data_IF_300758623427
#
_entry.id   IF_300758623427
#
_cell.length_a   1.000
_cell.length_b   1.000
_cell.length_c   1.000
_cell.angle_alpha   90.00
_cell.angle_beta   90.00
_cell.angle_gamma   90.00
#
_symmetry.space_group_name_H-M   'P 1'
#
loop_
_entity.id
_entity.type
_entity.pdbx_description
1 polymer ?
#
# COMPACT_ATOMS: atom_id res chain seq x y z
N UNK A 1 -11.68 -5.43 2.10
CA UNK A 1 -9.87 -5.09 2.36
C UNK A 1 -9.95 -4.64 3.51
N UNK A 2 -9.99 -3.68 4.28
CA UNK A 2 -9.86 -2.97 5.56
C UNK A 2 -9.71 -3.99 6.51
N UNK A 3 -10.60 -5.25 6.47
CA UNK A 3 -10.39 -6.15 8.02
C UNK A 3 -9.08 -7.00 7.77
N UNK A 4 -8.78 -7.25 6.38
CA UNK A 4 -7.88 -8.46 5.66
C UNK A 4 -6.21 -7.69 6.71
N UNK A 5 -6.66 -6.34 6.15
CA UNK A 5 -5.02 -5.85 6.03
C UNK A 5 -4.74 -5.09 7.39
N UNK A 6 -5.93 -4.90 8.44
CA UNK A 6 -5.85 -4.85 9.87
C UNK A 6 -5.21 -6.02 10.65
N UNK A 7 -5.46 -6.76 10.08
CA UNK A 7 -5.46 -8.37 10.98
C UNK A 7 -3.81 -8.46 10.91
N UNK A 8 -3.49 -7.94 9.70
CA UNK A 8 -2.03 -8.43 9.26
C UNK A 8 -1.19 -7.63 10.36
N UNK A 9 -1.19 -6.35 9.62
CA UNK A 9 -0.38 -5.11 10.60
C UNK A 9 -1.45 -5.86 12.02
N UNK A 10 -1.67 -5.90 12.77
CA UNK A 10 -2.05 -6.39 14.34
C UNK A 10 -1.05 -7.30 14.45
N UNK A 11 -1.51 -8.60 13.55
CA UNK A 11 -0.43 -9.58 14.17
C UNK A 11 1.00 -9.33 13.85
N UNK A 12 1.37 -8.53 13.49
CA UNK A 12 2.77 -8.29 13.24
C UNK A 12 3.09 -7.62 14.87
N UNK A 13 2.32 -6.21 15.09
CA UNK A 13 2.78 -6.01 15.96
C UNK A 13 2.80 -6.97 17.28
N UNK A 14 1.60 -7.60 17.49
CA UNK A 14 1.65 -8.51 18.19
C UNK A 14 2.60 -9.96 18.32
N UNK A 15 3.32 -10.02 17.37
CA UNK A 15 4.57 -10.96 17.60
C UNK A 15 5.62 -10.31 17.57
N UNK A 16 5.40 -8.69 17.20
CA UNK A 16 7.03 -8.14 18.05
C UNK A 16 6.87 -8.00 19.23
N UNK A 17 5.70 -7.38 19.53
CA UNK A 17 5.70 -7.40 21.19
C UNK A 17 5.91 -9.32 22.04
N UNK A 18 5.56 -10.17 21.41
CA UNK A 18 5.69 -10.94 22.27
C UNK A 18 6.98 -12.18 22.12
N UNK A 19 8.17 -11.33 21.61
CA UNK A 19 9.00 -11.88 21.65
C UNK A 19 9.31 -13.28 21.35
N UNK A 20 8.48 -13.85 20.53
CA UNK A 20 8.70 -15.60 20.46
C UNK A 20 10.41 -15.61 19.84
N UNK A 21 10.61 -16.70 20.82
CA UNK A 21 12.12 -17.21 20.24
C UNK A 21 12.16 -18.15 19.19
N UNK A 22 13.41 -17.65 18.12
CA UNK A 22 13.49 -17.90 17.25
C UNK A 22 12.23 -17.04 15.95
N UNK A 23 12.11 -16.69 16.11
CA UNK A 23 11.07 -15.12 15.25
C UNK A 23 11.95 -14.16 15.05
N UNK A 24 12.82 -14.22 13.59
CA UNK A 24 13.65 -13.24 13.16
C UNK A 24 13.18 -11.88 12.78
N UNK A 25 12.05 -11.51 11.96
CA UNK A 25 11.91 -10.65 11.53
C UNK A 25 10.11 -10.58 10.66
N UNK A 26 9.46 -9.86 10.92
CA UNK A 26 7.80 -9.96 10.23
C UNK A 26 8.62 -8.73 9.52
N UNK A 27 7.49 -9.29 8.40
CA UNK A 27 7.26 -8.42 7.30
C UNK A 27 6.03 -8.12 6.83
N UNK A 28 4.92 -7.19 7.09
CA UNK A 28 3.69 -6.90 6.95
C UNK A 28 3.63 -6.36 5.56
N UNK A 29 2.54 -7.26 4.72
CA UNK A 29 2.31 -6.51 3.66
C UNK A 29 1.03 -6.78 3.09
N UNK A 30 0.37 -6.35 1.80
CA UNK A 30 -0.93 -5.27 1.90
C UNK A 30 -1.98 -6.94 2.46
N UNK A 31 -1.76 -8.22 2.28
CA UNK A 31 -2.84 -8.68 2.75
C UNK A 31 -2.13 -10.13 3.44
N UNK A 32 -0.86 -10.05 3.61
CA UNK A 32 -0.16 -11.47 3.98
C UNK A 32 0.64 -10.66 4.98
N UNK A 33 1.41 -11.57 5.89
CA UNK A 33 2.67 -11.65 6.55
C UNK A 33 3.79 -12.27 6.64
N UNK A 34 4.83 -11.98 6.01
CA UNK A 34 5.64 -12.97 5.76
C UNK A 34 6.82 -12.77 7.34
N UNK A 35 7.11 -13.87 7.31
CA UNK A 35 7.89 -14.18 9.20
C UNK A 35 8.98 -15.05 8.81
N UNK A 36 9.91 -14.51 8.89
CA UNK A 36 11.43 -15.22 9.22
C UNK A 36 11.08 -15.87 10.46
N UNK A 37 11.96 -16.96 10.30
CA UNK A 37 12.25 -18.03 11.57
C UNK A 37 13.35 -18.49 11.71
N UNK A 38 13.89 -18.87 12.72
CA UNK A 38 15.13 -20.00 13.23
C UNK A 38 14.64 -21.30 13.28
N UNK A 39 14.74 -22.28 11.98
CA UNK A 39 14.09 -23.46 12.34
C UNK A 39 14.51 -24.53 13.66
N UNK A 40 16.27 -23.94 13.96
CA UNK A 40 16.77 -24.72 15.36
C UNK A 40 16.09 -24.57 16.38
N UNK A 41 15.39 -23.11 16.45
CA UNK A 41 15.10 -23.17 17.88
C UNK A 41 13.20 -23.27 17.88
N UNK A 42 12.34 -23.25 16.76
CA UNK A 42 11.08 -23.29 16.71
C UNK A 42 10.59 -24.01 15.52
N UNK A 43 10.02 -25.39 15.73
CA UNK A 43 9.34 -25.80 14.26
C UNK A 43 7.98 -24.85 13.75
N UNK A 44 8.32 -24.99 12.71
CA UNK A 44 6.39 -24.65 11.89
C UNK A 44 5.28 -24.68 12.66
N UNK A 45 5.14 -26.04 12.87
CA UNK A 45 4.11 -26.80 13.83
C UNK A 45 3.86 -25.35 15.12
N UNK A 46 4.67 -25.40 15.81
CA UNK A 46 5.15 -24.61 16.73
C UNK A 46 4.68 -22.84 16.66
N UNK A 47 5.23 -22.48 15.84
CA UNK A 47 5.13 -21.41 15.27
C UNK A 47 3.83 -20.66 14.86
N UNK A 48 3.44 -21.76 13.86
CA UNK A 48 1.83 -21.65 13.42
C UNK A 48 0.59 -21.91 14.26
N UNK A 49 1.06 -22.55 15.86
CA UNK A 49 0.10 -22.60 16.93
C UNK A 49 -0.07 -21.52 17.83
N UNK A 50 0.83 -20.91 18.16
CA UNK A 50 1.56 -19.78 18.47
C UNK A 50 0.96 -18.51 18.02
N UNK A 51 0.73 -18.40 16.59
CA UNK A 51 0.22 -17.24 15.64
C UNK A 51 -1.16 -17.59 15.71
N UNK A 52 -1.95 -18.79 15.70
CA UNK A 52 -3.17 -19.07 15.51
C UNK A 52 -3.74 -18.52 16.98
N UNK A 53 -3.15 -18.86 18.01
CA UNK A 53 -3.10 -18.27 19.86
C UNK A 53 -3.76 -16.97 19.61
N UNK A 54 -3.37 -16.13 18.81
CA UNK A 54 -3.74 -14.59 18.88
C UNK A 54 -5.10 -14.59 18.00
N UNK A 55 -5.89 -15.55 17.84
CA UNK A 55 -7.25 -15.57 17.31
C UNK A 55 -8.13 -14.54 16.37
N UNK A 56 -9.05 -14.10 16.54
CA UNK A 56 -9.77 -13.40 15.41
C UNK A 56 -10.02 -11.80 16.92
N UNK A 57 -8.56 -11.31 16.47
CA UNK A 57 -8.16 -10.37 16.98
C UNK A 57 -8.98 -9.32 16.48
N UNK A 58 -10.20 -8.70 17.82
CA UNK A 58 -10.76 -7.51 17.59
C UNK A 58 -10.07 -6.36 17.77
N UNK A 59 -10.33 -5.26 16.74
CA UNK A 59 -9.39 -4.02 17.01
C UNK A 59 -9.56 -3.00 17.79
N UNK A 60 -9.33 -3.86 19.27
CA UNK A 60 -9.26 -3.09 20.59
C UNK A 60 -7.61 -2.39 20.52
N UNK A 61 -6.73 -3.33 20.00
CA UNK A 61 -5.05 -3.04 20.11
C UNK A 61 -4.65 -1.84 19.39
N UNK A 62 -3.61 -1.03 20.72
CA UNK A 62 -2.97 0.25 20.14
C UNK A 62 -3.52 1.21 19.36
N UNK A 63 -4.41 1.83 19.62
CA UNK A 63 -4.31 3.60 19.36
C UNK A 63 -2.79 4.27 19.21
N UNK A 64 -1.60 3.97 18.47
CA UNK A 64 -0.64 4.49 17.64
C UNK A 64 -1.47 6.07 17.10
N UNK A 65 -0.46 7.56 17.44
CA UNK A 65 -1.40 8.45 17.04
C UNK A 65 -1.09 8.08 15.49
N UNK A 66 -1.65 8.87 14.86
CA UNK A 66 -2.09 8.72 13.52
C UNK A 66 -1.17 9.78 13.10
N UNK A 67 -0.56 9.63 12.29
CA UNK A 67 0.23 11.07 11.61
C UNK A 67 -0.26 10.76 10.34
N UNK A 68 -0.66 11.87 10.23
CA UNK A 68 -0.94 12.72 8.41
C UNK A 68 0.46 13.33 8.10
N UNK A 69 0.53 13.05 6.65
CA UNK A 69 1.74 13.62 5.85
C UNK A 69 0.76 14.03 4.68
N UNK A 70 0.80 16.02 4.52
CA UNK A 70 0.06 16.08 3.82
C UNK A 70 1.40 16.07 2.45
N UNK A 71 0.88 15.51 1.21
CA UNK A 71 2.14 16.36 0.06
C UNK A 71 1.72 16.39 -0.94
N UNK A 72 1.73 18.06 -1.22
CA UNK A 72 1.70 18.74 -2.89
C UNK A 72 1.69 18.04 -3.61
N UNK A 73 0.55 17.70 -4.74
CA UNK A 73 0.24 17.23 -6.06
C UNK A 73 -0.32 18.05 -7.13
N UNK A 74 0.71 17.98 -8.22
CA UNK A 74 0.37 18.92 -9.45
C UNK A 74 -0.31 17.50 -10.79
N UNK A 75 -1.82 18.06 -10.25
CA UNK A 75 -2.53 17.31 -11.28
C UNK A 75 -2.41 17.35 -12.73
N UNK A 76 -2.32 16.60 -13.98
CA UNK A 76 -2.17 17.32 -15.27
C UNK A 76 -0.90 17.51 -15.32
N UNK A 77 -1.04 18.41 -16.46
CA UNK A 77 0.00 18.41 -17.42
C UNK A 77 1.14 17.56 -18.00
N UNK A 78 2.41 17.92 -17.57
CA UNK A 78 3.51 17.01 -18.06
C UNK A 78 3.31 15.69 -16.74
N UNK A 79 3.13 15.79 -15.43
CA UNK A 79 2.69 14.80 -15.00
C UNK A 79 1.41 13.75 -14.76
N UNK A 80 0.22 14.72 -15.23
CA UNK A 80 -0.55 14.02 -15.57
C UNK A 80 -1.21 13.31 -16.85
N UNK A 81 0.28 12.12 -17.47
CA UNK A 81 0.13 11.63 -18.76
C UNK A 81 -0.37 10.76 -19.11
N UNK A 82 -1.46 10.20 -18.35
CA UNK A 82 -2.84 9.08 -18.49
C UNK A 82 -4.29 9.88 -18.34
N UNK A 83 -4.01 11.09 -17.17
CA UNK A 83 -5.71 11.81 -16.76
C UNK A 83 -6.32 11.51 -18.34
N UNK A 84 -6.21 11.81 -19.64
CA UNK A 84 -6.76 11.49 -21.00
C UNK A 84 -7.32 9.95 -20.91
N UNK A 85 -6.54 9.20 -20.03
CA UNK A 85 -6.60 7.13 -20.33
C UNK A 85 -7.89 7.26 -19.08
N UNK A 86 -7.79 7.90 -18.35
CA UNK A 86 -8.70 8.06 -17.14
C UNK A 86 -9.72 8.41 -16.94
N UNK A 87 -9.85 9.44 -17.27
CA UNK A 87 -11.25 9.77 -17.78
C UNK A 87 -12.19 8.80 -19.23
N UNK A 88 -11.49 8.86 -19.80
CA UNK A 88 -12.27 7.68 -20.95
C UNK A 88 -12.63 6.27 -20.05
N UNK A 89 -12.22 5.90 -19.24
CA UNK A 89 -11.88 4.81 -18.45
C UNK A 89 -13.05 4.52 -17.20
N UNK A 90 -13.07 5.85 -17.14
CA UNK A 90 -14.17 5.85 -15.42
C UNK A 90 -15.35 6.97 -15.64
N UNK A 91 -15.26 7.36 -16.89
CA UNK A 91 -16.67 8.37 -17.68
C UNK A 91 -16.78 9.43 -16.71
N UNK A 92 -15.26 9.79 -16.12
CA UNK A 92 -15.55 10.93 -15.33
C UNK A 92 -14.93 12.14 -15.64
N UNK A 93 -14.99 13.28 -15.54
CA UNK A 93 -13.83 14.35 -15.97
C UNK A 93 -12.86 14.18 -14.89
N UNK A 94 -11.67 15.14 -15.61
CA UNK A 94 -10.74 15.20 -15.20
C UNK A 94 -10.39 16.19 -13.38
N UNK A 95 -11.60 17.00 -13.73
CA UNK A 95 -11.38 17.71 -12.30
C UNK A 95 -12.16 16.88 -11.29
N UNK A 96 -13.58 15.99 -11.23
CA UNK A 96 -13.67 14.78 -10.72
C UNK A 96 -12.96 14.09 -10.17
N UNK A 97 -11.91 13.19 -10.99
CA UNK A 97 -10.84 12.06 -10.73
C UNK A 97 -9.76 12.81 -9.91
N UNK A 98 -9.81 14.32 -10.11
CA UNK A 98 -8.90 15.33 -9.01
C UNK A 98 -9.40 15.06 -7.64
N UNK A 99 -10.33 15.26 -7.89
CA UNK A 99 -11.79 16.08 -6.47
C UNK A 99 -11.52 14.71 -5.97
N UNK A 100 -11.99 13.07 -6.54
CA UNK A 100 -11.90 12.72 -5.57
C UNK A 100 -10.68 11.77 -5.26
N UNK A 101 -9.46 11.55 -5.82
CA UNK A 101 -8.36 11.50 -5.42
C UNK A 101 -7.47 12.06 -4.37
N UNK A 102 -7.98 13.46 -4.38
CA UNK A 102 -7.54 14.29 -3.29
C UNK A 102 -8.10 14.46 -2.08
N UNK A 103 -9.81 13.79 -1.75
CA UNK A 103 -10.78 13.94 -0.68
C UNK A 103 -10.54 13.48 0.64
N UNK A 104 -9.48 12.62 0.12
CA UNK A 104 -9.43 11.47 1.44
C UNK A 104 -8.17 10.86 1.64
N UNK A 105 -7.95 10.58 3.22
CA UNK A 105 -6.61 10.52 3.37
C UNK A 105 -6.31 8.91 3.18
N UNK A 106 -5.50 8.78 2.24
CA UNK A 106 -4.94 7.44 2.30
C UNK A 106 -3.30 6.86 3.50
N UNK A 107 -3.85 5.60 3.88
CA UNK A 107 -3.29 4.68 4.58
C UNK A 107 -2.04 4.54 3.71
N UNK A 108 -0.72 4.27 4.41
CA UNK A 108 -0.36 3.48 4.01
C UNK A 108 -0.11 2.00 4.63
N UNK A 109 -0.41 0.90 3.18
CA UNK A 109 -0.79 -0.47 3.85
C UNK A 109 0.74 -1.54 3.52
N UNK A 110 2.12 -0.83 3.16
CA UNK A 110 3.28 -1.54 3.34
C UNK A 110 4.20 -0.48 2.37
N UNK A 111 5.53 -0.97 2.64
CA UNK A 111 6.26 -0.47 1.45
C UNK A 111 6.72 -1.48 0.79
N UNK A 112 7.53 -1.07 -0.26
CA UNK A 112 7.65 -2.23 -0.92
C UNK A 112 8.40 -1.43 -2.67
N UNK A 113 8.32 -2.54 -3.36
CA UNK A 113 8.94 -2.35 -4.61
C UNK A 113 10.31 -1.83 -5.15
N UNK A 114 9.97 -0.74 -4.26
CA UNK A 114 11.35 0.32 -4.62
C UNK A 114 11.63 1.22 -2.67
N UNK A 115 12.55 1.18 -2.47
CA UNK A 115 12.95 2.02 -1.02
C UNK A 115 12.47 3.19 -1.26
N UNK A 116 11.21 3.12 -0.18
CA UNK A 116 10.96 4.48 0.34
C UNK A 116 9.16 4.37 -0.75
N UNK A 117 8.92 3.60 -1.65
CA UNK A 117 7.60 3.60 -2.60
C UNK A 117 6.44 3.09 -1.50
N UNK A 118 5.69 3.95 -1.37
CA UNK A 118 4.62 4.06 -0.25
C UNK A 118 3.30 3.08 -1.09
N UNK A 119 2.19 1.75 -1.06
CA UNK A 119 1.43 1.04 -1.22
C UNK A 119 0.17 1.94 -0.28
N UNK A 120 -0.53 2.62 -0.50
CA UNK A 120 -1.79 3.44 -0.43
C UNK A 120 -2.97 2.92 -0.64
N UNK A 121 -3.49 2.47 0.52
CA UNK A 121 -5.05 1.85 0.38
C UNK A 121 -6.16 3.14 0.85
N UNK A 122 -7.28 2.98 -0.02
CA UNK A 122 -8.50 3.70 0.06
C UNK A 122 -8.93 4.45 -1.05
N UNK A 123 -8.09 4.04 -1.84
CA UNK A 123 -8.92 4.37 -3.40
C UNK A 123 -10.34 4.18 -3.25
N UNK A 124 -10.72 4.91 -4.06
CA UNK A 124 -11.92 5.47 -4.76
C UNK A 124 -12.51 4.02 -5.55
N UNK A 125 -13.35 3.48 -5.57
CA UNK A 125 -13.73 2.15 -6.44
C UNK A 125 -13.79 2.96 -8.11
N UNK A 126 -14.28 3.92 -7.71
CA UNK A 126 -14.52 5.10 -9.51
C UNK A 126 -13.54 4.85 -9.86
N UNK A 127 -12.19 5.66 -9.10
CA UNK A 127 -10.61 5.47 -9.83
C UNK A 127 -9.76 4.01 -9.78
N UNK A 128 -10.58 2.84 -9.28
CA UNK A 128 -10.14 1.51 -9.97
C UNK A 128 -9.58 1.41 -11.33
N UNK A 129 -8.48 1.46 -12.28
CA UNK A 129 -7.93 1.17 -13.21
C UNK A 129 -7.02 -0.04 -13.31
N UNK A 130 -7.08 -0.51 -14.46
CA UNK A 130 -5.93 -1.62 -14.75
C UNK A 130 -4.37 -0.91 -14.75
N UNK A 131 -3.42 -1.91 -14.64
CA UNK A 131 -1.70 -1.30 -14.89
C UNK A 131 -1.87 -1.39 -16.62
N UNK A 132 -0.82 -0.50 -17.16
CA UNK A 132 -0.54 -0.58 -18.19
C UNK A 132 0.07 -2.03 -18.85
N UNK A 133 -0.50 -2.71 -20.06
CA UNK A 133 -0.02 -3.66 -20.64
C UNK A 133 1.45 -3.95 -20.49
N UNK A 134 2.38 -2.48 -21.50
CA UNK A 134 3.47 -2.29 -21.55
C UNK A 134 3.86 -1.27 -20.79
N UNK A 135 4.71 -1.29 -19.64
CA UNK A 135 5.08 -0.56 -17.99
C UNK A 135 5.61 0.66 -18.79
N UNK A 136 6.40 1.75 -18.58
CA UNK A 136 6.92 2.58 -18.77
C UNK A 136 8.50 2.05 -18.38
N UNK A 137 9.04 2.71 -19.31
CA UNK A 137 11.09 2.15 -18.72
C UNK A 137 11.44 2.91 -18.06
N UNK A 138 10.68 3.98 -17.84
CA UNK A 138 11.04 5.63 -17.12
C UNK A 138 9.93 6.45 -16.54
N UNK A 139 9.69 6.13 -14.91
CA UNK A 139 9.39 7.00 -14.30
C UNK A 139 9.80 7.96 -13.43
N UNK A 140 9.41 9.04 -13.60
CA UNK A 140 10.14 10.06 -12.95
C UNK A 140 10.06 10.21 -11.20
N UNK A 141 10.93 10.38 -10.64
CA UNK A 141 10.68 10.97 -8.94
C UNK A 141 9.40 11.33 -8.45
N UNK A 142 8.53 11.51 -7.77
CA UNK A 142 7.43 12.64 -7.47
C UNK A 142 6.13 12.00 -8.35
N UNK A 143 6.11 11.42 -9.26
CA UNK A 143 5.20 10.42 -10.00
C UNK A 143 4.04 10.23 -9.10
N UNK A 144 3.09 10.47 -9.53
CA UNK A 144 1.76 9.87 -8.56
C UNK A 144 1.08 9.00 -9.67
N UNK A 145 0.77 7.94 -8.99
CA UNK A 145 0.09 7.11 -9.68
C UNK A 145 -1.26 5.83 -9.35
N UNK A 146 -2.21 5.48 -10.30
CA UNK A 146 -2.86 4.38 -9.95
C UNK A 146 -3.04 2.96 -10.54
N UNK A 147 -2.92 2.31 -9.94
CA UNK A 147 -2.56 0.33 -9.95
C UNK A 147 -3.64 -0.57 -9.73
N UNK A 148 -4.26 -0.67 -10.39
CA UNK A 148 -5.57 -1.45 -9.20
C UNK A 148 -6.62 -0.84 -8.65
N UNK A 149 -6.23 -1.20 -7.58
CA UNK A 149 -7.21 -0.52 -6.48
C UNK A 149 -6.30 0.17 -5.37
N UNK A 150 -5.31 0.42 -5.51
CA UNK A 150 -4.16 1.36 -5.16
C UNK A 150 -3.62 2.72 -5.58
N UNK A 151 -3.02 3.39 -5.00
CA UNK A 151 -2.34 4.54 -5.15
C UNK A 151 -0.62 4.78 -4.91
N UNK A 152 -0.11 5.12 -5.18
CA UNK A 152 1.04 5.51 -4.54
C UNK A 152 2.26 6.55 -5.49
N UNK A 153 3.10 6.79 -4.76
CA UNK A 153 4.35 7.97 -5.29
C UNK A 153 5.43 7.07 -5.63
N UNK A 154 6.25 7.39 -6.91
CA UNK A 154 7.24 6.98 -7.05
C UNK A 154 8.06 8.08 -6.85
N UNK A 155 9.46 7.09 -5.15
CA UNK A 155 10.33 8.18 -4.90
C UNK A 155 11.28 8.09 -6.01
N UNK A 156 11.47 7.71 -6.44
CA UNK A 156 13.23 7.50 -7.25
C UNK A 156 12.42 6.30 -8.67
N UNK A 157 13.60 7.32 -9.82
CA UNK A 157 13.49 6.81 -10.98
C UNK A 157 13.58 5.30 -11.28
N UNK A 158 12.19 4.86 -11.33
CA UNK A 158 12.14 3.68 -11.89
C UNK A 158 11.12 3.38 -13.33
N UNK A 159 11.49 1.77 -13.81
CA UNK A 159 10.32 1.24 -14.75
C UNK A 159 8.82 1.38 -13.45
N UNK A 160 7.87 1.37 -14.21
CA UNK A 160 6.68 0.91 -14.00
C UNK A 160 5.09 0.84 -14.90
N UNK A 161 4.02 0.40 -14.10
CA UNK A 161 3.12 0.02 -15.47
C UNK A 161 1.46 0.89 -14.76
N UNK A 162 1.68 1.65 -13.37
CA UNK A 162 0.98 2.29 -13.19
C UNK A 162 0.36 3.34 -14.25
N UNK A 163 -0.56 4.17 -14.40
CA UNK A 163 -1.31 5.40 -14.65
C UNK A 163 -0.91 6.49 -13.92
N UNK A 164 -0.27 7.60 -14.64
CA UNK A 164 0.36 8.73 -13.97
C UNK A 164 -0.65 9.98 -13.87
N UNK A 165 -0.92 10.69 -12.94
CA UNK A 165 -2.45 11.78 -12.48
C UNK A 165 -1.61 12.84 -12.46
N UNK A 166 -0.10 12.46 -11.20
CA UNK A 166 0.28 13.87 -10.49
C UNK A 166 1.42 13.82 -10.35
N UNK A 167 2.19 15.01 -10.53
CA UNK A 167 3.53 14.78 -9.56
C UNK A 167 3.73 15.49 -8.20
N UNK A 168 4.65 15.37 -7.34
CA UNK A 168 4.94 15.79 -6.32
C UNK A 168 6.08 16.64 -6.37
#
# INVERSE_FOLDING_TARGET
NSLAHRTTWLRSDLLEESQIRGVLVTVPTFRSLLIYYEPGEIKFGQLQEKISAFGELTAAGSQKKKRILKIPCCYGARFGQDLGFMEKHTGLTRDEIIAIHSSVDYKIYMLGFLPGFVYLGGLDKRLEMPRMTTPRVKIQPGAVGIGGSQTGVYPLTSPGGWRLMGGT
#
